data_IF_665138438907
#
_entry.id   IF_665138438907
#
_cell.length_a   1.000
_cell.length_b   1.000
_cell.length_c   1.000
_cell.angle_alpha   90.00
_cell.angle_beta   90.00
_cell.angle_gamma   90.00
#
_symmetry.space_group_name_H-M   'P 1'
#
loop_
_entity.id
_entity.type
_entity.pdbx_description
1 polymer ?
#
# COMPACT_ATOMS: atom_id res chain seq x y z
N UNK A 1 -7.05 -21.30 -31.10
CA UNK A 1 -6.94 -20.61 -29.83
C UNK A 1 -5.76 -19.54 -29.37
N UNK A 2 -6.57 -18.23 -28.87
CA UNK A 2 -5.87 -17.62 -28.30
C UNK A 2 -6.59 -16.21 -28.27
N UNK A 3 -7.70 -16.32 -27.50
CA UNK A 3 -8.05 -14.73 -27.02
C UNK A 3 -7.43 -13.33 -26.16
N UNK A 4 -6.37 -13.08 -26.39
CA UNK A 4 -5.59 -12.00 -25.93
C UNK A 4 -6.71 -10.90 -25.33
N UNK A 5 -7.07 -11.10 -24.36
CA UNK A 5 -8.08 -10.04 -23.80
C UNK A 5 -7.14 -9.19 -22.67
N UNK A 6 -6.61 -8.16 -23.50
CA UNK A 6 -5.86 -7.52 -22.47
C UNK A 6 -6.93 -6.36 -21.65
N UNK A 7 -6.72 -6.27 -20.36
CA UNK A 7 -7.87 -5.59 -19.68
C UNK A 7 -7.30 -4.35 -19.47
N UNK A 8 -7.81 -3.75 -19.19
CA UNK A 8 -8.62 -1.95 -19.07
C UNK A 8 -7.37 -1.46 -18.05
N UNK A 9 -6.27 -0.82 -18.85
CA UNK A 9 -5.86 0.35 -18.19
C UNK A 9 -6.78 1.69 -17.49
N UNK A 10 -7.42 1.00 -16.35
CA UNK A 10 -8.43 2.51 -16.07
C UNK A 10 -7.28 3.95 -15.58
N UNK A 11 -7.21 4.48 -16.02
CA UNK A 11 -6.87 6.23 -16.34
C UNK A 11 -7.82 6.25 -14.98
N UNK A 12 -7.03 7.06 -13.50
CA UNK A 12 -8.41 7.51 -13.01
C UNK A 12 -7.00 8.77 -12.32
N UNK A 13 -7.71 9.98 -13.15
CA UNK A 13 -6.86 11.19 -12.28
C UNK A 13 -7.97 12.31 -12.38
N UNK A 14 -8.24 12.78 -11.54
CA UNK A 14 -8.51 14.07 -11.16
C UNK A 14 -9.07 14.44 -9.42
N UNK A 15 -9.08 15.33 -8.95
CA UNK A 15 -9.34 15.67 -7.40
C UNK A 15 -8.55 16.75 -6.55
N UNK A 16 -7.97 17.52 -6.76
CA UNK A 16 -7.10 17.92 -5.48
C UNK A 16 -8.03 18.40 -4.43
N UNK A 17 -8.14 17.83 -3.63
CA UNK A 17 -8.56 18.82 -2.01
C UNK A 17 -8.55 17.23 -0.82
N UNK A 18 -7.38 17.43 -0.54
CA UNK A 18 -6.95 16.22 1.36
C UNK A 18 -6.75 15.26 0.84
N UNK A 19 -6.04 14.48 1.40
CA UNK A 19 -5.44 13.20 0.53
C UNK A 19 -6.66 12.16 1.07
N UNK A 20 -7.12 11.65 -0.23
CA UNK A 20 -8.23 10.64 -0.15
C UNK A 20 -8.04 9.76 0.77
N UNK A 21 -8.61 9.39 1.53
CA UNK A 21 -8.42 8.68 3.03
C UNK A 21 -8.38 7.05 2.68
N UNK A 22 -8.99 7.02 1.47
CA UNK A 22 -9.35 5.28 1.12
C UNK A 22 -7.55 5.44 0.45
N UNK A 23 -7.13 6.12 -0.61
CA UNK A 23 -5.85 6.42 -1.46
C UNK A 23 -4.80 5.77 -0.20
N UNK A 24 -5.04 6.83 1.01
CA UNK A 24 -3.74 6.40 2.25
C UNK A 24 -3.65 5.50 2.88
N UNK A 25 -5.16 4.93 3.30
CA UNK A 25 -5.22 4.04 3.69
C UNK A 25 -4.67 2.46 2.49
N UNK A 26 -5.04 2.33 1.51
CA UNK A 26 -4.30 1.60 0.19
C UNK A 26 -3.23 1.06 0.56
N UNK A 27 -2.20 2.75 0.71
CA UNK A 27 -0.54 2.95 0.64
C UNK A 27 -0.27 2.44 2.05
N UNK A 28 -1.33 2.57 2.64
CA UNK A 28 -0.60 1.43 4.32
C UNK A 28 -0.79 0.37 4.34
N UNK A 29 -2.03 -0.25 3.97
CA UNK A 29 -2.18 -1.44 3.59
C UNK A 29 -1.03 -2.51 2.86
N UNK A 30 -1.06 -1.44 1.03
CA UNK A 30 0.12 -1.92 0.57
C UNK A 30 1.90 -2.31 1.64
N UNK A 31 2.10 -1.16 2.43
CA UNK A 31 3.00 -0.76 2.39
C UNK A 31 3.33 -1.99 4.21
N UNK A 32 2.46 -2.20 4.76
CA UNK A 32 2.53 -3.27 5.75
C UNK A 32 2.70 -4.54 4.71
N UNK A 33 1.62 -4.82 4.22
CA UNK A 33 2.28 -6.37 3.07
C UNK A 33 3.37 -6.27 2.85
N UNK A 34 4.25 -5.81 2.42
CA UNK A 34 5.29 -5.46 1.81
C UNK A 34 7.02 -5.19 3.21
N UNK A 35 6.05 -4.53 4.62
CA UNK A 35 7.12 -5.29 5.30
C UNK A 35 6.53 -6.54 5.88
N UNK A 36 5.53 -7.31 6.01
CA UNK A 36 5.21 -8.88 6.31
C UNK A 36 6.12 -9.74 5.57
N UNK A 37 5.90 -9.59 4.06
CA UNK A 37 6.88 -9.94 2.95
C UNK A 37 8.34 -10.19 3.46
N UNK A 38 8.46 -8.82 3.43
CA UNK A 38 10.17 -8.94 3.95
C UNK A 38 10.42 -9.35 4.89
N UNK A 39 9.80 -9.66 6.28
CA UNK A 39 9.50 -10.42 7.49
C UNK A 39 9.79 -11.96 7.03
N UNK A 40 8.70 -11.81 6.66
CA UNK A 40 8.64 -13.70 5.79
C UNK A 40 9.89 -13.87 5.35
N UNK A 41 10.16 -13.41 4.74
CA UNK A 41 11.50 -13.66 3.45
C UNK A 41 12.83 -13.87 4.14
N UNK A 42 13.32 -13.06 5.39
CA UNK A 42 14.02 -12.68 5.85
C UNK A 42 13.93 -13.29 7.57
N UNK A 43 13.28 -13.78 7.88
CA UNK A 43 12.72 -14.91 9.08
C UNK A 43 12.99 -13.83 10.55
N UNK A 44 12.98 -11.92 10.19
CA UNK A 44 12.73 -11.68 11.06
C UNK A 44 11.63 -11.68 12.43
N UNK A 45 11.72 -11.71 13.59
CA UNK A 45 10.66 -12.00 14.39
C UNK A 45 9.96 -10.44 14.50
N UNK A 46 8.86 -10.56 14.24
CA UNK A 46 7.63 -9.65 15.05
C UNK A 46 6.12 -9.68 14.15
N UNK A 47 4.91 -9.21 14.52
CA UNK A 47 3.80 -9.55 14.35
C UNK A 47 2.87 -8.36 13.81
N UNK A 48 2.02 -8.61 12.98
CA UNK A 48 1.12 -7.47 11.95
C UNK A 48 1.03 -6.53 12.57
N UNK A 49 0.32 -6.24 13.26
CA UNK A 49 0.27 -5.04 14.48
C UNK A 49 1.12 -4.24 14.17
N UNK A 50 2.46 -4.60 14.33
CA UNK A 50 3.96 -3.59 14.54
C UNK A 50 3.91 -3.57 12.66
N UNK A 51 3.98 -4.36 11.48
CA UNK A 51 4.09 -3.65 10.44
C UNK A 51 3.07 -2.98 9.88
N UNK A 52 1.89 -2.70 10.49
CA UNK A 52 0.74 -1.97 9.97
C UNK A 52 0.96 -0.03 10.87
N UNK A 53 1.56 -0.54 12.33
CA UNK A 53 2.34 0.44 13.00
C UNK A 53 3.41 1.43 11.82
N UNK A 54 4.51 0.27 11.60
CA UNK A 54 5.34 1.06 10.88
C UNK A 54 5.55 1.71 9.56
N UNK A 55 4.13 0.87 8.38
CA UNK A 55 3.69 1.54 7.26
C UNK A 55 2.76 2.84 7.42
N UNK A 56 2.23 2.80 8.45
CA UNK A 56 0.94 4.05 8.84
C UNK A 56 2.13 5.65 9.23
N UNK A 57 3.18 5.03 10.42
CA UNK A 57 4.64 6.35 10.15
C UNK A 57 5.05 6.49 9.00
N UNK A 58 5.32 5.46 8.12
CA UNK A 58 5.95 6.32 6.70
C UNK A 58 5.10 6.63 5.75
N UNK A 59 3.87 6.22 5.95
CA UNK A 59 2.76 6.33 4.80
C UNK A 59 2.86 8.10 5.50
N UNK A 60 2.18 8.31 6.52
CA UNK A 60 1.87 9.63 7.34
C UNK A 60 3.24 10.70 7.03
N UNK A 61 4.42 9.94 7.22
CA UNK A 61 5.42 10.98 6.98
C UNK A 61 5.97 11.47 5.49
N UNK A 62 5.27 10.31 4.78
CA UNK A 62 5.07 10.59 3.07
C UNK A 62 4.32 12.04 2.73
N UNK A 63 2.76 12.12 3.61
CA UNK A 63 1.80 12.80 3.37
C UNK A 63 2.35 13.88 4.23
N UNK A 64 2.79 14.00 4.84
CA UNK A 64 2.84 15.09 6.03
C UNK A 64 1.32 15.54 6.96
N UNK A 65 1.28 14.78 7.41
CA UNK A 65 0.35 14.64 8.02
C UNK A 65 -0.05 14.02 9.79
#
# INVERSE_FOLDING_TARGET
MATKKASSATKMGSGSSKPDLKQFLGEIEKRAYDIYLERQKTGKPGDDMSDWLQAEKEVKAKYSI
#
